data_IF_407724725728
#
_entry.id   IF_407724725728
#
_cell.length_a   1.000
_cell.length_b   1.000
_cell.length_c   1.000
_cell.angle_alpha   90.00
_cell.angle_beta   90.00
_cell.angle_gamma   90.00
#
_symmetry.space_group_name_H-M   'P 1'
#
loop_
_entity.id
_entity.type
_entity.pdbx_description
1 polymer ?
#
# COMPACT_ATOMS: atom_id res chain seq x y z
N UNK A 1 -30.15 43.29 -11.19
CA UNK A 1 -29.07 43.54 -11.41
C UNK A 1 -27.80 42.46 -11.41
N UNK A 2 -28.03 41.96 -9.94
CA UNK A 2 -27.63 41.10 -9.49
C UNK A 2 -26.61 39.84 -10.36
N UNK A 3 -27.09 39.45 -11.26
CA UNK A 3 -26.50 38.57 -12.07
C UNK A 3 -25.51 39.26 -13.00
N UNK A 4 -25.85 40.31 -13.59
CA UNK A 4 -24.96 41.21 -14.14
C UNK A 4 -24.04 41.41 -13.42
N UNK A 5 -23.57 41.90 -12.38
CA UNK A 5 -22.57 41.92 -10.97
C UNK A 5 -21.86 40.92 -11.13
N UNK A 6 -22.11 39.37 -11.82
CA UNK A 6 -21.71 37.99 -11.28
C UNK A 6 -21.68 37.26 -10.77
N UNK A 7 -23.24 37.36 -9.91
CA UNK A 7 -23.70 36.86 -8.76
C UNK A 7 -24.12 35.18 -9.24
N UNK A 8 -24.17 34.26 -8.75
CA UNK A 8 -24.60 32.81 -9.30
C UNK A 8 -26.07 32.96 -9.04
N UNK A 9 -26.81 32.34 -9.44
CA UNK A 9 -28.39 31.60 -9.37
C UNK A 9 -28.42 31.48 -7.92
N UNK A 10 -27.80 30.55 -7.36
CA UNK A 10 -27.90 30.37 -6.12
C UNK A 10 -27.69 31.22 -4.66
N UNK A 11 -26.67 32.69 -5.29
CA UNK A 11 -26.96 33.50 -4.39
C UNK A 11 -27.80 34.50 -4.45
N UNK A 12 -28.28 34.50 -6.00
CA UNK A 12 -29.27 35.15 -6.13
C UNK A 12 -30.39 34.89 -5.82
N UNK A 13 -31.03 33.29 -5.78
CA UNK A 13 -32.32 32.65 -5.17
C UNK A 13 -32.22 32.92 -3.82
N UNK A 14 -30.98 32.97 -2.90
CA UNK A 14 -30.93 33.54 -1.61
C UNK A 14 -31.17 34.48 -1.05
N UNK A 15 -30.73 35.67 -1.89
CA UNK A 15 -30.97 37.01 -1.57
C UNK A 15 -32.48 37.58 -1.52
N UNK A 16 -33.31 37.26 -3.06
CA UNK A 16 -34.31 37.06 -3.38
C UNK A 16 -35.68 36.06 -3.06
N UNK A 17 -34.84 35.26 -2.70
CA UNK A 17 -36.46 34.25 -2.64
C UNK A 17 -37.07 33.51 -4.25
N UNK A 18 -35.94 33.73 -5.16
CA UNK A 18 -36.76 33.32 -6.29
C UNK A 18 -36.20 31.95 -6.68
N UNK A 19 -37.62 31.51 -6.86
CA UNK A 19 -36.34 29.76 -7.61
C UNK A 19 -35.56 29.83 -8.45
N UNK A 20 -34.61 28.74 -8.39
CA UNK A 20 -34.06 28.93 -9.46
C UNK A 20 -34.07 28.09 -10.67
N UNK A 21 -35.41 27.54 -10.71
CA UNK A 21 -35.50 27.42 -11.95
C UNK A 21 -36.34 28.66 -12.71
N UNK A 22 -36.85 29.29 -12.29
CA UNK A 22 -37.08 31.13 -12.28
C UNK A 22 -35.90 31.65 -12.96
N UNK A 23 -35.07 31.71 -12.20
CA UNK A 23 -34.20 32.42 -12.73
C UNK A 23 -33.05 31.97 -13.93
N UNK A 24 -33.49 30.38 -14.23
CA UNK A 24 -32.46 30.35 -14.64
C UNK A 24 -33.55 30.20 -16.41
N UNK A 25 -34.82 29.87 -16.25
CA UNK A 25 -35.92 30.41 -17.63
C UNK A 25 -35.58 32.11 -17.98
N UNK A 26 -35.42 33.00 -17.01
CA UNK A 26 -35.39 34.27 -17.35
C UNK A 26 -33.98 35.00 -17.93
N UNK A 27 -32.75 34.03 -17.69
CA UNK A 27 -31.82 34.17 -18.58
C UNK A 27 -31.63 33.15 -19.23
N UNK A 28 -31.94 32.15 -19.90
CA UNK A 28 -31.88 31.13 -20.70
C UNK A 28 -31.21 31.67 -21.88
N UNK A 29 -31.67 32.84 -22.65
CA UNK A 29 -31.27 33.44 -23.92
C UNK A 29 -30.62 34.46 -24.00
N UNK A 30 -30.14 34.60 -22.67
CA UNK A 30 -29.15 35.83 -22.45
C UNK A 30 -27.61 34.99 -22.59
N UNK A 31 -27.09 35.74 -23.45
CA UNK A 31 -25.79 35.26 -23.89
C UNK A 31 -24.85 35.90 -23.03
N UNK A 32 -24.91 37.11 -22.09
CA UNK A 32 -23.94 37.92 -20.90
C UNK A 32 -24.28 37.05 -19.84
N UNK A 33 -25.68 36.40 -19.49
CA UNK A 33 -25.77 34.99 -18.53
C UNK A 33 -24.87 33.94 -19.00
N UNK A 34 -24.32 33.19 -19.44
CA UNK A 34 -23.82 32.74 -19.87
C UNK A 34 -22.29 32.83 -19.79
N UNK A 35 -21.41 33.72 -20.21
CA UNK A 35 -20.26 34.11 -20.13
C UNK A 35 -20.49 34.38 -18.49
N UNK A 36 -21.29 35.14 -17.66
CA UNK A 36 -20.79 34.85 -16.18
C UNK A 36 -21.16 33.68 -15.39
N UNK A 37 -21.94 32.91 -16.72
CA UNK A 37 -21.90 31.37 -15.23
C UNK A 37 -19.97 30.41 -16.07
N UNK A 38 -19.55 30.76 -17.20
CA UNK A 38 -18.52 30.50 -17.54
C UNK A 38 -17.25 30.83 -16.51
N UNK A 39 -17.16 32.41 -16.76
CA UNK A 39 -16.95 32.71 -15.24
C UNK A 39 -16.75 32.09 -13.75
N UNK A 40 -17.68 32.08 -13.71
CA UNK A 40 -17.77 31.76 -11.98
C UNK A 40 -17.30 30.19 -12.08
N UNK A 41 -17.25 29.43 -13.42
CA UNK A 41 -16.89 27.87 -13.56
C UNK A 41 -15.50 28.09 -13.11
N UNK A 42 -14.92 28.74 -14.18
CA UNK A 42 -13.66 29.37 -14.08
C UNK A 42 -13.17 29.37 -12.98
N UNK A 43 -13.21 30.10 -12.48
CA UNK A 43 -12.98 30.58 -10.47
C UNK A 43 -13.51 29.64 -9.85
N UNK A 44 -14.59 28.99 -9.32
CA UNK A 44 -14.37 27.69 -8.98
C UNK A 44 -14.09 26.75 -8.86
N UNK A 45 -13.42 26.43 -10.43
CA UNK A 45 -12.36 25.39 -10.61
C UNK A 45 -11.01 25.79 -10.35
N UNK A 46 -10.96 27.04 -10.30
CA UNK A 46 -9.13 27.39 -9.47
C UNK A 46 -9.19 27.31 -8.73
N UNK A 47 -9.81 28.09 -7.59
CA UNK A 47 -10.22 27.84 -6.06
C UNK A 47 -10.59 26.16 -5.79
N UNK A 48 -11.03 25.49 -6.68
CA UNK A 48 -10.79 23.79 -5.90
C UNK A 48 -9.33 23.46 -6.33
N UNK A 49 -8.58 23.73 -7.35
CA UNK A 49 -7.32 22.71 -7.52
C UNK A 49 -6.17 23.66 -6.62
N UNK A 50 -6.41 24.84 -6.05
CA UNK A 50 -5.97 25.26 -5.44
C UNK A 50 -5.61 24.93 -4.22
N UNK A 51 -7.47 24.64 -3.74
CA UNK A 51 -7.50 24.00 -2.20
C UNK A 51 -6.95 22.18 -2.24
N UNK A 52 -6.81 21.85 -3.43
CA UNK A 52 -6.95 19.90 -3.87
C UNK A 52 -4.73 20.20 -4.02
N UNK A 53 -4.32 21.21 -4.71
CA UNK A 53 -2.72 21.65 -4.25
C UNK A 53 -2.23 21.62 -2.85
N UNK A 54 -2.95 22.50 -2.22
CA UNK A 54 -2.60 22.76 -0.67
C UNK A 54 -2.72 21.17 0.28
N UNK A 55 -4.06 20.68 0.29
CA UNK A 55 -4.24 19.55 0.59
C UNK A 55 -3.32 18.64 0.29
N UNK A 56 -2.51 18.02 -0.95
CA UNK A 56 -1.80 17.21 -1.16
C UNK A 56 -0.44 17.71 -0.79
N UNK A 57 0.25 18.81 -0.51
CA UNK A 57 1.28 19.43 -0.06
C UNK A 57 1.43 19.17 1.53
N UNK A 58 -0.02 19.08 2.19
CA UNK A 58 0.00 18.67 3.48
C UNK A 58 -0.23 17.57 4.04
N UNK A 59 -0.44 16.59 3.11
CA UNK A 59 -0.46 15.26 3.28
C UNK A 59 0.90 14.92 2.63
N UNK A 60 1.32 15.25 1.78
CA UNK A 60 2.90 14.70 1.42
C UNK A 60 3.86 14.76 2.50
N UNK A 61 3.79 15.95 3.41
CA UNK A 61 4.46 16.37 4.03
C UNK A 61 4.23 15.77 5.48
N UNK A 62 3.07 15.16 6.08
CA UNK A 62 2.74 13.91 7.11
C UNK A 62 3.36 12.83 6.70
N UNK A 63 3.10 12.20 5.42
CA UNK A 63 3.51 10.75 4.84
C UNK A 63 5.12 10.71 4.64
N UNK A 64 6.09 11.75 4.21
CA UNK A 64 7.41 11.97 4.69
C UNK A 64 7.96 11.78 6.28
N UNK A 65 7.15 12.68 6.99
CA UNK A 65 7.63 12.50 8.40
C UNK A 65 7.10 11.12 8.97
N UNK A 66 6.23 11.02 8.92
CA UNK A 66 5.95 9.38 8.71
C UNK A 66 6.83 8.13 8.88
N UNK A 67 7.52 8.09 7.59
CA UNK A 67 8.59 7.13 6.96
C UNK A 67 9.58 7.85 7.93
N UNK A 68 9.75 9.05 8.08
CA UNK A 68 11.10 9.07 9.09
C UNK A 68 10.78 8.47 10.01
N UNK A 69 10.17 8.93 10.16
CA UNK A 69 9.51 8.03 11.94
C UNK A 69 9.78 6.34 12.13
N UNK A 70 9.48 5.77 10.66
CA UNK A 70 9.10 4.46 10.59
C UNK A 70 10.99 3.91 10.24
N UNK A 71 11.30 5.15 10.04
CA UNK A 71 13.00 4.22 9.29
C UNK A 71 13.75 4.11 10.70
N UNK A 72 13.58 5.28 11.76
CA UNK A 72 13.92 5.56 12.65
C UNK A 72 13.82 4.32 13.78
N UNK A 73 12.30 4.37 14.06
CA UNK A 73 11.85 2.76 15.23
C UNK A 73 12.26 1.88 14.63
N UNK A 74 13.15 1.46 13.12
CA UNK A 74 13.51 0.70 12.64
C UNK A 74 14.81 0.15 12.80
N UNK A 75 15.52 1.45 13.42
CA UNK A 75 17.05 1.29 13.96
C UNK A 75 17.36 0.64 15.05
N UNK A 76 15.85 1.32 16.20
CA UNK A 76 15.67 1.01 17.03
C UNK A 76 15.53 -0.34 17.71
N UNK A 77 14.88 -0.90 16.90
CA UNK A 77 14.00 -2.15 16.48
C UNK A 77 15.32 -3.24 16.44
N UNK A 78 16.12 -2.90 15.31
CA UNK A 78 17.00 -3.56 14.40
C UNK A 78 18.83 -3.88 15.61
N UNK A 79 18.04 -2.82 16.68
CA UNK A 79 19.62 -3.03 17.84
C UNK A 79 18.85 -4.00 18.54
N UNK A 80 17.70 -4.28 19.05
CA UNK A 80 17.00 -5.02 19.89
C UNK A 80 16.94 -6.72 19.25
N UNK A 81 16.96 -6.79 18.11
CA UNK A 81 16.34 -8.19 16.95
C UNK A 81 17.25 -8.43 15.88
N UNK A 82 18.74 -8.02 16.06
CA UNK A 82 19.90 -7.98 15.24
C UNK A 82 20.12 -9.46 15.65
N UNK A 83 20.20 -9.98 16.63
CA UNK A 83 20.87 -11.15 17.09
C UNK A 83 19.49 -12.72 17.01
N UNK A 84 17.85 -12.45 16.84
CA UNK A 84 16.83 -13.44 16.39
C UNK A 84 16.96 -13.94 15.73
N UNK A 85 17.59 -14.78 15.54
CA UNK A 85 17.95 -15.88 13.96
C UNK A 85 16.42 -15.95 13.23
N UNK A 86 15.38 -15.65 13.95
CA UNK A 86 13.92 -15.73 12.84
C UNK A 86 14.00 -14.11 12.41
N UNK A 87 14.64 -13.21 12.98
CA UNK A 87 14.43 -11.74 12.24
C UNK A 87 15.30 -11.70 11.54
N UNK A 88 16.71 -12.49 11.67
CA UNK A 88 17.55 -12.38 10.38
C UNK A 88 17.44 -12.90 9.36
N UNK A 89 16.51 -14.60 9.47
CA UNK A 89 15.68 -15.53 8.23
C UNK A 89 14.44 -14.34 7.60
N UNK A 90 13.77 -14.02 8.48
CA UNK A 90 12.81 -13.08 7.73
C UNK A 90 13.02 -11.94 6.60
N UNK A 91 14.17 -11.13 6.99
CA UNK A 91 14.51 -10.28 6.73
C UNK A 91 15.68 -10.78 5.17
N UNK A 92 16.49 -11.32 5.49
CA UNK A 92 17.12 -12.06 4.39
C UNK A 92 15.87 -12.90 3.28
N UNK A 93 15.17 -13.63 4.06
CA UNK A 93 14.16 -14.13 3.10
C UNK A 93 13.24 -12.92 2.12
N UNK A 94 12.79 -11.93 2.79
CA UNK A 94 12.61 -10.60 2.20
C UNK A 94 13.70 -9.96 1.02
N UNK A 95 14.89 -9.77 1.60
CA UNK A 95 15.91 -9.83 0.83
C UNK A 95 16.13 -10.40 -0.98
N UNK A 96 15.65 -11.80 -0.66
CA UNK A 96 16.10 -12.66 -1.83
C UNK A 96 14.88 -12.50 -3.11
N UNK A 97 13.86 -13.01 -1.96
CA UNK A 97 11.90 -13.40 -2.87
C UNK A 97 11.31 -12.06 -2.26
N UNK A 98 11.40 -10.89 -1.71
CA UNK A 98 10.53 -9.71 -1.38
C UNK A 98 10.03 -9.11 -2.77
N UNK A 99 9.09 -8.37 -2.88
CA UNK A 99 8.34 -7.25 -3.52
C UNK A 99 9.29 -6.10 -3.02
N UNK A 100 10.57 -5.43 -3.71
CA UNK A 100 11.28 -3.96 -3.61
C UNK A 100 10.23 -3.48 -4.20
N UNK A 101 9.77 -3.35 -5.15
CA UNK A 101 9.17 -2.40 -6.30
C UNK A 101 7.73 -1.77 -5.72
N UNK A 102 6.86 -2.19 -4.92
CA UNK A 102 5.82 -1.63 -4.00
C UNK A 102 6.25 -0.93 -3.32
N UNK A 103 5.31 0.40 -3.10
CA UNK A 103 5.49 1.79 -2.19
C UNK A 103 4.89 1.66 -0.63
N UNK A 104 3.71 0.43 -1.21
CA UNK A 104 2.12 0.25 0.32
C UNK A 104 2.63 -1.01 0.53
N UNK A 105 3.02 -2.13 0.05
CA UNK A 105 2.97 -2.95 0.39
C UNK A 105 4.36 -3.91 0.36
N UNK A 106 4.20 -4.98 1.78
CA UNK A 106 5.20 -5.88 1.84
C UNK A 106 4.80 -7.10 1.14
N UNK A 107 5.41 -7.97 0.38
CA UNK A 107 5.27 -8.91 -0.33
C UNK A 107 6.28 -9.95 -0.64
N UNK A 108 6.34 -11.44 -0.27
CA UNK A 108 6.59 -12.29 -0.99
C UNK A 108 5.81 -13.18 -1.18
N UNK A 109 6.23 -13.92 -2.64
CA UNK A 109 5.80 -15.10 -3.50
C UNK A 109 6.86 -15.86 -3.06
N UNK A 110 6.35 -17.29 -3.07
CA UNK A 110 7.21 -18.46 -2.88
C UNK A 110 6.23 -19.97 -3.07
N UNK A 111 6.94 -20.63 -3.45
CA UNK A 111 6.41 -22.23 -4.01
C UNK A 111 6.77 -23.28 -2.70
N UNK A 112 7.82 -23.26 -1.78
CA UNK A 112 8.24 -23.66 -0.46
C UNK A 112 7.20 -23.08 0.72
N UNK A 113 6.58 -24.05 1.19
CA UNK A 113 5.55 -23.73 2.20
C UNK A 113 6.74 -23.44 3.47
N UNK A 114 7.43 -24.36 3.79
CA UNK A 114 8.80 -24.04 4.62
C UNK A 114 8.92 -23.15 4.61
N UNK A 115 9.28 -21.95 3.23
CA UNK A 115 9.69 -20.72 3.39
C UNK A 115 9.19 -19.76 3.95
N UNK A 116 7.40 -20.09 3.11
CA UNK A 116 6.19 -19.25 3.12
C UNK A 116 6.03 -19.12 4.85
N UNK A 117 5.66 -20.30 5.69
CA UNK A 117 5.46 -20.27 6.70
C UNK A 117 6.67 -19.64 7.88
N UNK A 118 7.86 -19.51 7.90
CA UNK A 118 8.70 -19.17 8.38
C UNK A 118 8.40 -17.81 7.92
N UNK A 119 8.34 -17.36 7.10
CA UNK A 119 8.14 -15.58 6.31
C UNK A 119 6.71 -15.48 7.25
N UNK A 120 5.49 -16.28 7.38
CA UNK A 120 5.13 -15.65 8.41
C UNK A 120 4.95 -15.65 9.75
N UNK A 121 5.68 -16.36 10.29
CA UNK A 121 5.92 -16.50 11.87
C UNK A 121 7.23 -15.09 12.14
N UNK A 122 7.93 -14.74 11.04
CA UNK A 122 8.68 -13.91 11.46
C UNK A 122 7.92 -12.09 11.14
N UNK A 123 6.48 -12.44 10.26
CA UNK A 123 5.80 -11.05 10.32
C UNK A 123 5.16 -11.08 11.79
N UNK A 124 4.64 -12.48 11.93
CA UNK A 124 4.25 -12.55 13.31
C UNK A 124 4.67 -12.12 15.06
N UNK A 125 6.23 -13.18 14.73
CA UNK A 125 6.43 -12.72 16.19
C UNK A 125 7.66 -12.38 16.31
N UNK A 126 8.20 -11.84 15.48
CA UNK A 126 9.28 -10.75 15.46
C UNK A 126 8.78 -9.55 15.20
N UNK A 127 7.90 -9.10 13.93
CA UNK A 127 7.69 -7.72 13.72
C UNK A 127 6.15 -7.84 14.23
N UNK A 128 5.44 -8.18 15.15
CA UNK A 128 4.35 -8.34 15.66
C UNK A 128 3.29 -7.97 14.47
N UNK A 129 3.11 -8.41 13.43
CA UNK A 129 1.75 -7.63 12.79
C UNK A 129 0.68 -9.04 13.16
N UNK A 130 -0.25 -8.46 13.06
CA UNK A 130 -1.57 -9.27 14.14
C UNK A 130 -1.59 -10.11 12.67
N UNK A 131 -2.09 -11.40 13.02
CA UNK A 131 -2.48 -12.40 11.92
C UNK A 131 -3.72 -11.94 11.01
N UNK A 132 -4.68 -11.16 11.90
CA UNK A 132 -5.95 -10.57 10.48
C UNK A 132 -5.14 -9.52 9.46
N UNK A 133 -4.11 -9.09 9.49
CA UNK A 133 -3.66 -7.91 8.71
C UNK A 133 -2.67 -8.55 7.63
N UNK A 134 -2.11 -10.24 7.71
CA UNK A 134 -1.87 -10.94 6.83
C UNK A 134 -2.67 -11.82 6.05
N UNK A 135 -2.41 -11.03 4.70
CA UNK A 135 -3.24 -11.95 3.63
C UNK A 135 -2.72 -12.63 3.01
N UNK A 136 -2.86 -13.74 2.02
CA UNK A 136 -2.59 -14.14 1.14
C UNK A 136 -3.43 -14.16 -0.21
N UNK A 137 -2.48 -14.57 -1.47
CA UNK A 137 -3.72 -14.79 -3.11
C UNK A 137 -3.06 -16.04 -2.89
N UNK A 138 -3.46 -16.66 -4.05
CA UNK A 138 -2.74 -17.67 -4.96
C UNK A 138 -2.54 -17.41 -6.66
N UNK A 139 -1.66 -17.53 -6.67
CA UNK A 139 -1.28 -17.85 -8.59
C UNK A 139 -1.86 -19.22 -8.91
N UNK A 140 -2.71 -19.57 -9.60
CA UNK A 140 -2.82 -20.74 -9.90
C UNK A 140 -3.13 -20.79 -11.11
N UNK A 141 -2.43 -22.55 -11.72
CA UNK A 141 -2.77 -22.62 -13.40
C UNK A 141 -4.64 -23.22 -13.58
N UNK A 142 -4.76 -22.97 -14.17
CA UNK A 142 -6.31 -23.29 -14.97
C UNK A 142 -6.98 -24.65 -14.30
N UNK A 143 -6.18 -25.67 -14.62
CA UNK A 143 -5.93 -26.89 -13.73
C UNK A 143 -6.51 -27.06 -12.16
N UNK A 144 -5.45 -26.31 -11.27
CA UNK A 144 -5.55 -25.79 -9.61
C UNK A 144 -6.79 -25.62 -9.78
N UNK A 145 -7.58 -26.48 -8.72
CA UNK A 145 -8.65 -26.28 -7.69
C UNK A 145 -8.74 -25.39 -6.76
N UNK A 146 -9.11 -24.52 -6.72
CA UNK A 146 -8.63 -23.23 -5.99
C UNK A 146 -8.88 -23.59 -4.37
N UNK A 147 -10.24 -23.94 -3.86
CA UNK A 147 -10.33 -24.82 -2.90
C UNK A 147 -9.04 -25.64 -1.86
N UNK A 148 -8.82 -26.28 -2.91
CA UNK A 148 -8.12 -27.48 -2.34
C UNK A 148 -6.30 -27.23 -2.20
N UNK A 149 -5.66 -26.34 -3.24
CA UNK A 149 -4.65 -25.39 -3.12
C UNK A 149 -5.26 -24.06 -1.74
N UNK A 150 -6.15 -23.93 -1.55
CA UNK A 150 -5.99 -22.92 -0.17
C UNK A 150 -6.03 -23.78 1.15
N UNK A 151 -6.50 -24.77 1.01
CA UNK A 151 -6.76 -25.82 2.20
C UNK A 151 -5.31 -26.44 2.75
N UNK A 152 -4.46 -26.58 1.23
CA UNK A 152 -2.78 -26.62 1.49
C UNK A 152 -2.46 -26.25 2.21
N UNK A 153 -2.69 -24.73 1.94
CA UNK A 153 -1.57 -23.51 2.07
C UNK A 153 -2.43 -23.03 3.58
N UNK A 154 -3.28 -23.17 3.56
CA UNK A 154 -3.57 -22.80 5.03
C UNK A 154 -2.77 -23.46 6.28
N UNK A 155 -2.95 -25.03 5.62
CA UNK A 155 -2.32 -25.55 6.77
C UNK A 155 -0.75 -25.78 6.91
N UNK A 156 0.08 -25.56 5.23
CA UNK A 156 1.13 -25.77 5.21
C UNK A 156 2.14 -23.95 5.72
N UNK A 157 1.01 -23.01 5.69
CA UNK A 157 2.04 -21.45 5.64
C UNK A 157 1.19 -20.69 6.98
N UNK A 158 -0.03 -22.00 7.77
CA UNK A 158 -0.65 -21.35 9.31
C UNK A 158 -1.16 -19.95 8.49
N UNK A 159 -1.84 -19.70 7.45
CA UNK A 159 -2.13 -18.41 7.77
C UNK A 159 -3.56 -19.30 7.67
N UNK A 160 -4.96 -18.38 8.38
CA UNK A 160 -6.31 -18.66 8.54
C UNK A 160 -6.99 -18.23 6.52
N UNK A 161 -8.08 -19.64 6.47
CA UNK A 161 -8.60 -19.41 5.58
C UNK A 161 -9.34 -18.21 5.40
N UNK A 162 -9.85 -17.24 6.67
CA UNK A 162 -10.56 -15.98 6.03
C UNK A 162 -9.81 -14.85 5.32
N UNK A 163 -8.14 -14.78 5.77
CA UNK A 163 -7.58 -14.32 5.29
C UNK A 163 -6.63 -14.63 3.64
N UNK A 164 -7.08 -15.95 3.15
CA UNK A 164 -6.92 -15.76 1.71
C UNK A 164 -7.90 -14.33 0.91
N UNK A 165 -7.18 -13.98 0.16
CA UNK A 165 -8.09 -13.09 -1.12
C UNK A 165 -8.22 -14.16 -2.45
N UNK A 166 -8.65 -12.90 -3.30
CA UNK A 166 -9.15 -13.83 -4.56
C UNK A 166 -7.91 -14.32 -5.13
N UNK A 167 -7.88 -15.87 -5.54
CA UNK A 167 -6.81 -16.46 -6.24
C UNK A 167 -6.76 -15.58 -7.67
N UNK A 168 -5.72 -15.53 -8.79
CA UNK A 168 -5.13 -14.90 -9.70
C UNK A 168 -4.61 -16.16 -10.70
N UNK A 169 -5.67 -16.33 -11.79
CA UNK A 169 -5.65 -17.70 -12.27
C UNK A 169 -4.50 -17.02 -13.84
N UNK A 170 -3.11 -18.11 -13.68
CA UNK A 170 -2.64 -17.74 -14.77
C UNK A 170 -2.18 -18.54 -15.90
N UNK A 171 -2.10 -18.22 -17.17
CA UNK A 171 -1.54 -18.96 -18.74
C UNK A 171 -0.67 -19.13 -18.31
N UNK A 172 0.25 -20.65 -17.86
CA UNK A 172 1.50 -20.53 -18.29
C UNK A 172 1.87 -21.42 -20.00
N UNK A 173 2.78 -20.76 -20.29
CA UNK A 173 3.35 -21.36 -21.82
C UNK A 173 3.54 -22.62 -21.62
N UNK A 174 4.45 -23.39 -20.56
CA UNK A 174 4.73 -24.85 -20.55
C UNK A 174 3.52 -25.39 -19.93
N UNK A 175 3.36 -26.49 -20.45
CA UNK A 175 2.17 -27.50 -19.87
C UNK A 175 3.12 -28.37 -18.81
N UNK A 176 4.38 -28.42 -19.16
CA UNK A 176 5.66 -30.00 -17.94
C UNK A 176 5.90 -29.43 -17.27
N UNK A 177 5.41 -28.39 -16.14
CA UNK A 177 6.35 -27.85 -15.51
C UNK A 177 4.99 -27.28 -14.26
N UNK A 178 4.25 -27.89 -14.19
CA UNK A 178 3.11 -26.81 -13.28
C UNK A 178 3.26 -27.29 -11.69
N UNK A 179 3.07 -26.00 -11.02
CA UNK A 179 3.24 -26.35 -9.73
C UNK A 179 2.18 -26.94 -8.87
N UNK A 180 2.27 -27.61 -7.90
CA UNK A 180 0.85 -28.79 -7.21
C UNK A 180 0.12 -27.78 -6.96
N UNK A 181 0.76 -26.95 -5.91
CA UNK A 181 -0.40 -26.20 -4.75
C UNK A 181 -0.59 -24.63 -5.76
N UNK A 182 0.11 -24.46 -7.06
CA UNK A 182 0.23 -23.18 -7.27
C UNK A 182 1.41 -21.90 -6.16
N UNK A 183 1.56 -21.01 -6.62
CA UNK A 183 2.30 -19.86 -6.01
C UNK A 183 1.46 -19.12 -4.74
N UNK A 184 2.37 -19.10 -3.61
CA UNK A 184 1.87 -18.77 -2.44
C UNK A 184 2.45 -17.11 -2.03
N UNK A 185 1.61 -16.02 -2.39
CA UNK A 185 1.48 -14.41 -2.11
C UNK A 185 1.24 -14.38 -0.74
N UNK A 186 2.26 -13.79 0.02
CA UNK A 186 1.96 -13.13 1.42
C UNK A 186 1.71 -11.70 1.71
N UNK A 187 1.49 -10.95 1.80
CA UNK A 187 0.95 -9.42 1.72
C UNK A 187 0.65 -8.65 2.68
N UNK A 188 1.64 -8.13 3.73
CA UNK A 188 0.86 -7.01 4.56
C UNK A 188 1.02 -5.41 3.52
N UNK A 189 -0.08 -5.12 3.57
CA UNK A 189 -0.79 -4.00 3.33
C UNK A 189 -0.23 -2.51 4.21
N UNK A 190 1.05 -2.42 4.33
CA UNK A 190 1.56 -1.27 5.26
C UNK A 190 2.48 -0.12 4.50
N UNK A 191 2.61 1.06 3.97
CA UNK A 191 3.57 1.54 3.80
C UNK A 191 4.22 1.95 4.75
N UNK A 192 3.98 1.88 5.87
CA UNK A 192 4.65 2.01 7.30
C UNK A 192 6.00 1.14 7.67
N UNK A 193 4.93 -0.07 7.74
CA UNK A 193 6.16 -1.29 7.77
C UNK A 193 6.65 -1.44 6.40
N UNK A 194 6.59 -0.96 5.21
CA UNK A 194 7.33 -1.02 4.35
C UNK A 194 8.62 -0.69 3.97
N UNK A 195 8.62 0.77 4.85
CA UNK A 195 9.54 1.51 5.19
C UNK A 195 10.94 1.27 5.67
N UNK A 196 9.95 0.33 7.12
CA UNK A 196 10.84 -0.34 8.43
C UNK A 196 11.88 -1.94 7.67
N UNK A 197 11.34 -2.39 7.05
CA UNK A 197 11.12 -3.20 6.30
C UNK A 197 12.69 -3.18 4.84
N UNK A 198 12.27 -2.19 4.40
CA UNK A 198 13.14 -1.21 3.48
C UNK A 198 14.94 -1.08 4.28
N UNK A 199 14.54 -0.27 5.65
CA UNK A 199 15.22 0.87 6.59
C UNK A 199 16.35 -1.22 6.96
N UNK A 200 15.98 -1.66 7.53
CA UNK A 200 15.93 -3.56 7.82
C UNK A 200 17.11 -3.99 6.77
N UNK A 201 16.87 -3.87 5.16
CA UNK A 201 17.44 -4.21 4.55
C UNK A 201 18.58 -3.88 3.73
N UNK A 202 18.63 -2.49 4.35
CA UNK A 202 20.39 -1.76 4.69
C UNK A 202 21.07 -1.69 5.19
N UNK A 203 20.68 -1.51 6.89
CA UNK A 203 21.25 -1.81 8.09
C UNK A 203 21.35 -3.48 8.40
N UNK A 204 20.92 -4.19 8.34
CA UNK A 204 21.09 -5.67 9.10
C UNK A 204 22.62 -6.15 8.36
N UNK A 205 22.43 -6.45 6.72
CA UNK A 205 23.89 -6.62 6.63
C UNK A 205 25.22 -5.99 6.81
N UNK A 206 24.97 -4.59 6.86
CA UNK A 206 26.53 -4.14 7.24
C UNK A 206 26.44 -3.96 8.65
N UNK A 207 25.37 -4.54 9.55
CA UNK A 207 25.51 -4.89 11.11
C UNK A 207 26.55 -6.03 11.51
N UNK A 208 25.95 -7.39 10.15
CA UNK A 208 26.52 -8.62 10.27
C UNK A 208 27.82 -8.50 9.67
N UNK A 209 28.34 -7.54 8.48
CA UNK A 209 29.33 -7.68 8.38
C UNK A 209 30.39 -6.93 9.02
N UNK A 210 30.44 -5.85 9.63
CA UNK A 210 30.90 -5.22 10.92
C UNK A 210 31.55 -6.54 11.68
N UNK A 211 30.39 -7.11 11.95
CA UNK A 211 30.90 -8.30 13.25
C UNK A 211 31.61 -8.98 13.05
N UNK A 212 32.01 -9.68 11.88
CA UNK A 212 33.19 -10.23 11.23
C UNK A 212 34.16 -9.69 11.26
N UNK A 213 34.60 -8.69 10.81
CA UNK A 213 35.70 -7.71 10.96
C UNK A 213 36.16 -7.56 12.45
N UNK A 214 35.37 -7.64 13.39
CA UNK A 214 35.65 -7.41 15.18
C UNK A 214 36.11 -8.79 15.35
N UNK A 215 35.01 -9.72 15.35
CA UNK A 215 35.72 -11.04 15.80
C UNK A 215 36.86 -11.43 15.24
N UNK A 216 37.33 -11.43 13.83
CA UNK A 216 38.66 -11.72 13.14
C UNK A 216 39.91 -10.70 13.62
N UNK A 217 39.44 -9.84 14.24
CA UNK A 217 40.73 -8.32 15.01
C UNK A 217 41.03 -9.01 16.47
N UNK A 218 39.85 -9.75 17.09
CA UNK A 218 40.35 -10.21 18.22
C UNK A 218 40.88 -11.28 18.07
N UNK A 219 41.17 -12.23 17.26
CA UNK A 219 41.49 -13.94 17.06
C UNK A 219 43.08 -13.20 16.52
N UNK A 220 43.43 -12.36 16.32
CA UNK A 220 45.21 -11.87 16.44
C UNK A 220 45.68 -11.66 17.36
#
# INVERSE_FOLDING_TARGET
MLRKAGNSYRAISAELHVPLSTLSNWFREEAWSEEVARKLRSQAQAAHTARLLDLNKTRGARLREAYEQAREEAKTELAQLQYDPLFIAGVMLYWGEGDKGSKHHVKLSNTDPKLVRLYVRFLTDACGIPRHKIKAHLLLHPDLEEKVCRAYWEKAAGIPWKNFTKSVRIQGRHETLRLKWGVCIVTVSSAYFKQKVLAWLTLLPEALLDRQEYANMTEQ
#
